data_IF_289146837664
#
_entry.id   IF_289146837664
#
_cell.length_a   1.000
_cell.length_b   1.000
_cell.length_c   1.000
_cell.angle_alpha   90.00
_cell.angle_beta   90.00
_cell.angle_gamma   90.00
#
_symmetry.space_group_name_H-M   'P 1'
#
loop_
_entity.id
_entity.type
_entity.pdbx_description
1 polymer ?
#
# COMPACT_ATOMS: atom_id res chain seq x y z
N UNK A 1 21.31 17.12 -36.93
CA UNK A 1 20.00 16.58 -36.13
C UNK A 1 19.38 17.19 -34.77
N UNK A 2 19.43 18.33 -34.05
CA UNK A 2 18.93 18.40 -32.63
C UNK A 2 17.58 18.82 -32.89
N UNK A 3 16.88 17.60 -32.57
CA UNK A 3 15.63 17.49 -32.06
C UNK A 3 15.44 17.47 -30.53
N UNK A 4 15.04 18.63 -30.34
CA UNK A 4 15.13 18.75 -29.27
C UNK A 4 16.16 18.91 -28.54
N UNK A 5 16.65 20.57 -28.03
CA UNK A 5 17.90 20.60 -27.15
C UNK A 5 17.63 20.47 -25.60
N UNK A 6 17.17 19.49 -24.98
CA UNK A 6 17.19 18.98 -23.73
C UNK A 6 18.72 17.55 -23.57
N UNK A 7 19.12 18.02 -22.66
CA UNK A 7 20.14 17.51 -22.07
C UNK A 7 19.99 16.35 -21.68
N UNK A 8 19.97 14.93 -21.69
CA UNK A 8 19.81 13.79 -21.65
C UNK A 8 19.75 13.89 -20.06
N UNK A 9 20.81 14.05 -19.41
CA UNK A 9 21.00 14.35 -18.27
C UNK A 9 19.42 14.93 -17.22
N UNK A 10 19.18 16.23 -17.97
CA UNK A 10 17.63 17.15 -17.62
C UNK A 10 16.51 15.94 -18.01
N UNK A 11 16.40 15.18 -18.96
CA UNK A 11 15.76 13.74 -18.82
C UNK A 11 15.09 13.17 -17.88
N UNK A 12 16.82 12.66 -17.40
CA UNK A 12 16.94 11.79 -16.24
C UNK A 12 16.15 12.08 -14.86
N UNK A 13 16.52 13.86 -15.23
CA UNK A 13 16.54 14.26 -13.75
C UNK A 13 15.02 14.63 -13.98
N UNK A 14 14.33 14.83 -14.54
CA UNK A 14 12.77 15.06 -15.10
C UNK A 14 11.72 13.64 -14.73
N UNK A 15 11.92 12.69 -14.91
CA UNK A 15 11.53 11.23 -14.76
C UNK A 15 11.97 10.64 -13.76
N UNK A 16 13.12 10.85 -12.81
CA UNK A 16 13.09 10.73 -11.35
C UNK A 16 12.18 11.62 -10.48
N UNK A 17 12.22 12.99 -10.67
CA UNK A 17 11.23 13.83 -9.87
C UNK A 17 9.98 13.38 -10.02
N UNK A 18 9.47 13.09 -11.32
CA UNK A 18 8.03 12.49 -11.80
C UNK A 18 7.49 11.19 -11.03
N UNK A 19 8.76 10.34 -10.79
CA UNK A 19 8.39 8.90 -10.10
C UNK A 19 8.82 9.12 -9.10
N UNK A 20 8.86 10.20 -7.90
CA UNK A 20 9.56 10.84 -6.59
C UNK A 20 7.47 11.22 -6.29
N UNK A 21 7.24 12.45 -6.74
CA UNK A 21 6.03 13.14 -6.65
C UNK A 21 4.86 12.18 -7.20
N UNK A 22 5.05 11.07 -8.01
CA UNK A 22 3.99 10.15 -8.18
C UNK A 22 3.50 9.16 -6.86
N UNK A 23 4.95 8.98 -6.37
CA UNK A 23 4.65 7.36 -5.35
C UNK A 23 4.40 8.77 -4.12
N UNK A 24 4.94 9.59 -3.59
CA UNK A 24 4.83 10.71 -2.29
C UNK A 24 3.08 10.65 -2.54
N UNK A 25 2.36 11.48 -3.70
CA UNK A 25 1.50 11.63 -3.66
C UNK A 25 0.25 10.91 -3.50
N UNK A 26 1.11 9.27 -3.95
CA UNK A 26 0.08 7.77 -3.81
C UNK A 26 0.34 7.69 -2.50
N UNK A 27 1.25 8.13 -1.69
CA UNK A 27 1.12 7.39 -0.63
C UNK A 27 0.33 8.31 0.48
N UNK A 28 -0.17 9.49 -0.04
CA UNK A 28 -0.85 10.67 0.80
C UNK A 28 -1.99 10.02 0.48
N UNK A 29 -2.50 9.97 -0.96
CA UNK A 29 -3.74 9.52 -1.15
C UNK A 29 -4.02 8.41 -0.51
N UNK A 30 -3.14 7.09 -0.41
CA UNK A 30 -3.72 6.29 0.41
C UNK A 30 -4.17 6.05 1.82
N UNK A 31 -3.64 6.31 2.72
CA UNK A 31 -3.39 7.00 4.18
C UNK A 31 -4.72 7.75 4.27
N UNK A 32 -4.64 9.18 3.35
CA UNK A 32 -6.03 10.22 3.93
C UNK A 32 -7.27 9.92 3.07
N UNK A 33 -7.17 9.47 1.45
CA UNK A 33 -7.75 10.22 1.19
C UNK A 33 -9.31 8.58 0.11
N UNK A 34 -7.98 7.97 0.60
CA UNK A 34 -8.55 6.22 0.17
C UNK A 34 -10.37 5.96 0.64
N UNK A 35 -11.01 5.52 -0.11
CA UNK A 35 -12.15 5.21 0.63
C UNK A 35 -12.32 4.14 1.61
N UNK A 36 -10.31 2.56 1.83
CA UNK A 36 -10.73 2.06 2.89
C UNK A 36 -10.02 2.73 4.05
N UNK A 37 -9.56 4.25 4.05
CA UNK A 37 -9.17 4.55 5.23
C UNK A 37 -9.70 4.49 6.41
N UNK A 38 -10.86 4.65 6.40
CA UNK A 38 -11.49 4.08 7.79
C UNK A 38 -11.27 2.78 8.44
N UNK A 39 -10.90 1.77 7.69
CA UNK A 39 -10.36 0.50 8.56
C UNK A 39 -9.43 0.63 9.18
N UNK A 40 -9.05 -0.32 10.13
CA UNK A 40 -7.90 -0.16 11.41
C UNK A 40 -6.79 -0.96 10.17
N UNK A 41 -5.36 -0.55 10.91
CA UNK A 41 -4.27 -1.23 10.36
C UNK A 41 -3.03 -0.76 10.53
N UNK A 42 -1.86 -1.31 10.18
CA UNK A 42 -0.33 -0.67 10.57
C UNK A 42 -0.24 0.65 9.43
N UNK A 43 -0.01 1.61 9.74
CA UNK A 43 0.18 2.93 8.46
C UNK A 43 1.07 2.27 7.75
N UNK A 44 1.79 1.73 7.61
CA UNK A 44 2.64 1.11 6.73
C UNK A 44 1.93 0.33 5.76
N UNK A 45 1.07 -0.64 5.99
CA UNK A 45 0.04 -1.44 5.03
C UNK A 45 -0.83 -0.45 4.48
N UNK A 46 -1.81 0.40 4.88
CA UNK A 46 -2.33 1.54 4.71
C UNK A 46 -1.44 2.19 3.61
N UNK A 47 -0.01 2.73 3.70
CA UNK A 47 0.24 3.73 2.59
C UNK A 47 1.17 2.69 1.18
N UNK A 48 1.00 1.99 1.45
CA UNK A 48 1.71 0.92 0.30
C UNK A 48 1.81 -0.75 0.65
N UNK A 49 1.78 -1.35 -0.63
CA UNK A 49 1.59 -3.16 -0.16
C UNK A 49 2.92 -3.39 -0.23
N UNK A 50 4.06 -3.03 -0.29
CA UNK A 50 5.49 -3.10 0.06
C UNK A 50 5.26 -3.45 1.35
N UNK A 51 4.82 -2.91 2.40
CA UNK A 51 4.96 -3.56 3.76
C UNK A 51 4.13 -5.17 3.79
N UNK A 52 2.96 -5.68 3.33
CA UNK A 52 2.84 -6.91 3.33
C UNK A 52 3.45 -8.16 2.26
N UNK A 53 3.96 -7.46 1.23
CA UNK A 53 5.09 -7.89 0.58
C UNK A 53 6.38 -8.71 1.58
N UNK A 54 6.93 -7.33 1.75
CA UNK A 54 7.95 -7.72 2.76
C UNK A 54 7.47 -9.33 3.81
N UNK A 55 6.41 -9.10 4.72
CA UNK A 55 6.79 -10.24 5.57
C UNK A 55 5.89 -11.33 4.95
N UNK A 56 5.34 -11.36 3.74
CA UNK A 56 5.12 -12.37 2.67
C UNK A 56 5.92 -13.07 2.06
N UNK A 57 7.21 -12.48 1.83
CA UNK A 57 8.40 -12.57 1.53
C UNK A 57 9.64 -13.21 2.91
N UNK A 58 9.52 -12.76 3.69
CA UNK A 58 9.63 -13.20 4.78
C UNK A 58 9.00 -14.58 4.89
N UNK A 59 7.93 -14.65 5.20
CA UNK A 59 7.49 -15.99 5.61
C UNK A 59 6.76 -16.23 6.82
N UNK A 60 6.59 -15.47 7.24
CA UNK A 60 6.02 -14.66 8.43
C UNK A 60 4.59 -14.26 8.63
N UNK A 61 4.06 -14.18 7.42
CA UNK A 61 2.61 -13.40 6.86
C UNK A 61 1.75 -14.16 8.27
N UNK A 62 1.31 -15.26 8.07
CA UNK A 62 0.74 -15.67 8.92
C UNK A 62 0.61 -15.37 10.52
N UNK A 63 2.10 -15.44 10.71
CA UNK A 63 2.04 -14.75 12.49
C UNK A 63 1.64 -13.29 12.83
N UNK A 64 1.73 -12.38 11.66
CA UNK A 64 1.91 -10.90 11.49
C UNK A 64 0.33 -10.86 11.42
N UNK A 65 -0.37 -11.24 10.47
CA UNK A 65 -1.80 -11.06 10.24
C UNK A 65 -2.46 -11.75 11.54
N UNK A 66 -2.33 -12.76 12.47
CA UNK A 66 -2.46 -12.78 13.61
C UNK A 66 -2.54 -11.36 14.60
N UNK A 67 -1.44 -11.14 15.03
CA UNK A 67 -0.94 -9.80 15.55
C UNK A 67 -2.10 -8.92 15.13
N UNK A 68 -2.02 -8.56 14.39
CA UNK A 68 -2.90 -7.74 13.38
C UNK A 68 -4.03 -7.69 13.59
N UNK A 69 -4.80 -9.13 13.44
CA UNK A 69 -5.95 -9.38 14.26
C UNK A 69 -6.45 -8.99 15.52
N UNK A 70 -5.52 -9.35 16.50
CA UNK A 70 -5.41 -9.61 17.50
C UNK A 70 -5.38 -7.92 18.24
N UNK A 71 -4.43 -6.93 17.96
CA UNK A 71 -4.50 -5.58 17.87
C UNK A 71 -5.75 -5.08 17.42
N UNK A 72 -6.11 -5.07 15.96
CA UNK A 72 -6.98 -3.66 15.22
C UNK A 72 -7.84 -4.63 15.01
N UNK A 73 -8.51 -5.83 15.36
CA UNK A 73 -9.83 -6.60 15.12
C UNK A 73 -10.40 -7.43 14.44
N UNK A 74 -11.39 -7.64 13.99
CA UNK A 74 -11.73 -8.56 12.82
C UNK A 74 -11.53 -8.63 11.51
N UNK A 75 -11.37 -6.92 11.33
CA UNK A 75 -11.14 -6.58 10.05
C UNK A 75 -9.80 -5.84 9.86
N UNK A 76 -9.34 -5.82 9.09
CA UNK A 76 -7.96 -5.12 8.99
C UNK A 76 -7.54 -4.87 7.87
N UNK A 77 -6.77 -3.53 7.83
CA UNK A 77 -6.58 -3.22 5.98
C UNK A 77 -4.98 -3.55 6.37
N UNK A 78 -4.79 -4.68 5.19
CA UNK A 78 -3.30 -5.05 5.52
C UNK A 78 -2.66 -4.67 4.10
N UNK A 79 -3.13 -4.19 3.09
CA UNK A 79 -2.40 -3.02 2.21
C UNK A 79 -3.76 -1.77 1.39
N UNK A 80 -3.12 -1.01 0.80
CA UNK A 80 -4.10 0.26 0.57
C UNK A 80 -5.55 -0.35 -0.32
N UNK A 81 -5.14 -1.62 -0.81
CA UNK A 81 -6.82 -1.72 -1.77
C UNK A 81 -7.13 -2.95 -1.39
N UNK A 82 -6.59 -3.63 0.23
CA UNK A 82 -7.45 -5.01 0.98
C UNK A 82 -7.63 -5.18 2.05
N UNK A 83 -8.35 -5.97 2.93
CA UNK A 83 -9.48 -6.08 3.57
C UNK A 83 -8.93 -7.59 3.99
N UNK A 84 -8.35 -8.18 5.39
CA UNK A 84 -8.23 -9.14 5.98
C UNK A 84 -9.41 -9.67 6.76
N UNK A 85 -10.49 -10.81 6.74
CA UNK A 85 -11.10 -10.72 8.00
C UNK A 85 -10.91 -12.38 8.10
N UNK A 86 -11.48 -12.17 9.67
CA UNK A 86 -11.04 -13.34 10.59
C UNK A 86 -12.97 -13.81 10.53
N UNK A 87 -13.70 -13.37 10.68
CA UNK A 87 -15.31 -13.74 10.81
C UNK A 87 -15.66 -14.46 9.56
N UNK A 88 -16.88 -15.93 10.25
CA UNK A 88 -16.90 -16.61 8.98
C UNK A 88 -18.18 -15.98 8.28
N UNK A 89 -18.85 -14.86 8.85
CA UNK A 89 -19.99 -13.79 8.25
C UNK A 89 -18.95 -13.31 6.96
N UNK A 90 -18.33 -12.87 7.25
CA UNK A 90 -17.62 -12.19 5.78
C UNK A 90 -16.92 -13.56 4.48
N UNK A 91 -17.31 -14.45 4.84
CA UNK A 91 -17.78 -15.33 3.61
C UNK A 91 -19.17 -15.50 2.70
N UNK A 92 -19.82 -15.41 3.39
CA UNK A 92 -21.43 -15.38 2.91
C UNK A 92 -21.74 -13.83 2.79
N UNK A 93 -20.84 -13.02 2.87
CA UNK A 93 -20.58 -11.26 2.42
C UNK A 93 -20.25 -11.24 1.23
N UNK A 94 -19.37 -12.25 0.79
CA UNK A 94 -17.94 -11.96 -0.35
C UNK A 94 -18.52 -12.85 -1.18
N UNK A 95 -18.93 -14.24 -0.81
CA UNK A 95 -19.18 -15.32 -2.13
C UNK A 95 -21.07 -15.71 -2.23
#
# INVERSE_FOLDING_TARGET
MAILGLRWTSVLSYILVSILLLTVSKLIYNIFFHPLRHYPGPLFARATRLYHLYYDLSGVQHLKQKEWHDIYGEVVRIAPDELSYTSAQAWVDIY
#
